data_IF_819258751251
#
_entry.id   IF_819258751251
#
_cell.length_a   1.000
_cell.length_b   1.000
_cell.length_c   1.000
_cell.angle_alpha   90.00
_cell.angle_beta   90.00
_cell.angle_gamma   90.00
#
_symmetry.space_group_name_H-M   'P 1'
#
loop_
_entity.id
_entity.type
_entity.pdbx_description
1 polymer ?
#
# COMPACT_ATOMS: atom_id res chain seq x y z
N UNK A 1 -0.11 -14.30 6.13
CA UNK A 1 -0.32 -15.44 6.17
C UNK A 1 -0.20 -15.72 4.89
N UNK A 2 0.62 -16.32 4.55
CA UNK A 2 0.86 -17.30 2.97
C UNK A 2 0.04 -18.03 2.80
N UNK A 3 -1.36 -18.21 2.04
CA UNK A 3 -2.04 -19.37 2.43
C UNK A 3 -2.06 -19.96 0.42
N UNK A 4 -1.17 -19.15 0.06
CA UNK A 4 -0.96 -19.71 -1.72
C UNK A 4 -1.88 -19.44 -2.13
N UNK A 5 -2.73 -18.61 -2.52
CA UNK A 5 -3.91 -18.07 -2.50
C UNK A 5 -3.97 -16.54 -3.11
N UNK A 6 -2.32 -15.88 -3.17
CA UNK A 6 -1.99 -14.52 -3.31
C UNK A 6 -1.91 -14.68 -4.79
N UNK A 7 -1.48 -13.03 -5.51
CA UNK A 7 -1.72 -13.36 -6.76
C UNK A 7 -0.37 -13.13 -7.05
N UNK A 8 0.75 -13.65 -6.46
CA UNK A 8 2.11 -13.78 -6.56
C UNK A 8 2.48 -15.35 -7.19
N UNK A 9 1.83 -16.11 -6.26
CA UNK A 9 1.64 -17.43 -6.05
C UNK A 9 1.48 -18.36 -7.64
N UNK A 10 0.38 -17.52 -8.11
CA UNK A 10 0.40 -17.60 -9.70
C UNK A 10 1.01 -16.91 -10.69
N UNK A 11 1.80 -15.64 -10.43
CA UNK A 11 2.98 -15.49 -11.03
C UNK A 11 4.45 -16.61 -10.80
N UNK A 12 4.27 -16.78 -9.44
CA UNK A 12 5.18 -18.26 -9.75
C UNK A 12 5.28 -19.50 -10.01
N UNK A 13 3.84 -19.97 -10.44
CA UNK A 13 3.78 -20.98 -10.78
C UNK A 13 3.81 -20.77 -12.58
N UNK A 14 3.54 -19.72 -12.83
CA UNK A 14 3.85 -19.20 -14.42
C UNK A 14 5.54 -18.99 -14.67
N UNK A 15 6.04 -18.41 -13.59
CA UNK A 15 7.74 -18.24 -14.15
C UNK A 15 8.70 -19.11 -13.24
N UNK A 16 8.95 -20.58 -13.35
CA UNK A 16 9.18 -21.46 -12.37
C UNK A 16 10.81 -21.41 -12.07
N UNK A 17 11.05 -20.91 -12.72
CA UNK A 17 12.54 -19.93 -12.90
C UNK A 17 12.87 -19.04 -12.72
N UNK A 18 12.05 -18.05 -12.21
CA UNK A 18 12.35 -17.32 -11.40
C UNK A 18 11.79 -16.93 -10.03
N UNK A 19 13.22 -16.22 -8.95
CA UNK A 19 13.18 -16.11 -8.00
C UNK A 19 12.14 -15.11 -7.08
N UNK A 20 11.26 -15.38 -6.55
CA UNK A 20 10.46 -14.16 -6.00
C UNK A 20 9.96 -13.75 -4.42
N UNK A 21 11.00 -12.80 -4.01
CA UNK A 21 11.03 -12.52 -3.21
C UNK A 21 10.04 -11.28 -2.12
N UNK A 22 8.91 -11.66 -1.86
CA UNK A 22 7.75 -11.42 -1.11
C UNK A 22 7.80 -10.25 -0.31
N UNK A 23 7.47 -9.48 -0.04
CA UNK A 23 7.56 -8.60 1.33
C UNK A 23 5.95 -7.97 1.48
N UNK A 24 4.80 -8.77 1.77
CA UNK A 24 3.34 -8.18 1.72
C UNK A 24 2.94 -8.04 3.24
N UNK A 25 2.67 -6.98 4.13
CA UNK A 25 2.50 -6.93 5.31
C UNK A 25 0.94 -6.02 5.36
N UNK A 26 -0.22 -6.37 6.35
CA UNK A 26 -0.97 -5.52 6.47
C UNK A 26 -0.41 -4.07 7.28
N UNK A 27 -1.04 -3.48 6.56
CA UNK A 27 -1.04 -1.97 7.40
C UNK A 27 0.27 -0.71 7.13
N UNK A 28 1.46 -1.76 6.35
CA UNK A 28 2.28 -0.45 5.88
C UNK A 28 1.47 0.23 4.88
N UNK A 29 2.51 1.55 5.04
CA UNK A 29 2.69 2.54 3.95
C UNK A 29 3.57 3.03 2.93
N UNK A 30 3.94 3.45 2.32
CA UNK A 30 5.26 3.29 1.52
C UNK A 30 6.53 3.73 2.04
N UNK A 31 6.43 4.03 2.86
CA UNK A 31 7.85 4.50 3.39
C UNK A 31 8.34 3.32 4.48
N UNK A 32 7.55 2.13 5.07
CA UNK A 32 7.66 1.02 5.98
C UNK A 32 8.28 0.18 4.76
N UNK A 33 7.39 0.33 3.47
CA UNK A 33 7.85 -1.04 2.45
C UNK A 33 9.57 0.14 1.53
N UNK A 34 9.42 0.92 1.92
CA UNK A 34 10.83 1.43 1.53
C UNK A 34 12.07 1.11 2.49
N UNK A 35 11.11 1.09 3.46
CA UNK A 35 12.63 0.67 4.81
C UNK A 35 13.02 -0.78 4.94
N UNK A 36 12.03 -2.12 4.35
CA UNK A 36 12.65 -3.28 3.79
C UNK A 36 12.89 -3.30 2.77
N UNK A 37 12.79 -2.52 1.49
CA UNK A 37 13.48 -2.44 0.40
C UNK A 37 14.98 -2.10 0.70
N UNK A 38 15.36 -0.87 1.57
CA UNK A 38 16.65 -0.36 1.57
C UNK A 38 17.58 -1.41 2.14
N UNK A 39 16.92 -2.38 3.32
CA UNK A 39 17.48 -3.29 3.88
C UNK A 39 17.86 -4.40 3.16
N UNK A 40 17.29 -4.83 2.67
CA UNK A 40 17.46 -6.27 1.62
C UNK A 40 17.72 -6.10 0.48
N UNK A 41 17.75 -5.12 -0.46
CA UNK A 41 17.70 -4.80 -1.75
C UNK A 41 19.31 -5.52 -2.55
N UNK A 42 20.25 -5.20 -1.04
CA UNK A 42 21.65 -5.47 -1.63
C UNK A 42 22.15 -6.72 -1.59
N UNK A 43 21.45 -7.59 -0.79
CA UNK A 43 21.37 -8.75 -0.70
C UNK A 43 20.86 -9.80 -1.42
N UNK A 44 19.34 -9.39 -1.98
CA UNK A 44 18.51 -9.65 -2.93
C UNK A 44 19.04 -9.71 -4.33
N UNK A 45 19.64 -8.47 -4.41
CA UNK A 45 20.22 -8.20 -5.86
C UNK A 45 19.34 -8.45 -6.86
N UNK A 46 17.54 -8.02 -7.19
CA UNK A 46 16.45 -8.16 -7.74
C UNK A 46 17.07 -7.54 -9.23
N UNK A 47 16.20 -8.31 -10.14
CA UNK A 47 16.77 -8.18 -11.83
C UNK A 47 15.47 -7.04 -11.65
N UNK A 48 14.35 -7.17 -11.32
CA UNK A 48 13.24 -5.98 -11.18
C UNK A 48 12.19 -6.04 -9.97
N UNK A 49 11.62 -4.77 -9.45
CA UNK A 49 10.85 -4.71 -8.02
C UNK A 49 9.61 -4.57 -8.66
N UNK A 50 8.55 -5.05 -8.51
CA UNK A 50 7.28 -5.52 -8.26
C UNK A 50 6.72 -4.19 -7.12
N UNK A 51 5.91 -3.32 -7.20
CA UNK A 51 5.71 -2.57 -6.25
C UNK A 51 4.24 -2.53 -6.32
N UNK A 52 3.06 -3.09 -5.29
CA UNK A 52 2.33 -2.77 -5.44
C UNK A 52 1.57 -1.60 -4.48
N UNK A 53 0.79 -0.63 -4.74
CA UNK A 53 0.20 0.70 -4.37
C UNK A 53 -0.94 0.67 -4.26
N UNK A 54 -1.40 0.99 -2.86
CA UNK A 54 -3.17 0.97 -2.53
C UNK A 54 -3.54 2.91 -2.14
N UNK A 55 -4.48 2.93 -1.91
CA UNK A 55 -5.17 4.33 -1.62
C UNK A 55 -4.83 4.13 -0.14
N UNK A 56 -4.60 3.73 1.16
CA UNK A 56 -4.59 3.98 2.32
C UNK A 56 -2.66 4.31 2.23
N UNK A 57 -2.06 3.97 1.08
CA UNK A 57 -0.31 4.57 1.71
C UNK A 57 -0.53 5.95 1.61
N UNK A 58 -1.08 6.65 0.70
CA UNK A 58 -1.53 7.96 1.01
C UNK A 58 -1.38 8.50 3.17
N UNK A 59 -2.22 7.64 3.36
CA UNK A 59 -2.46 7.83 4.92
C UNK A 59 -1.45 7.37 5.49
N UNK A 60 -1.28 6.42 5.35
CA UNK A 60 0.40 5.49 5.77
C UNK A 60 1.83 6.67 6.27
N UNK A 61 1.49 7.15 5.14
CA UNK A 61 2.89 8.23 4.58
C UNK A 61 2.74 9.76 5.63
N UNK A 62 1.17 9.90 6.04
CA UNK A 62 1.81 11.25 6.71
C UNK A 62 0.33 11.12 7.81
N UNK A 63 0.79 11.79 8.87
CA UNK A 63 0.15 11.64 10.60
C UNK A 63 -1.14 12.45 10.57
N UNK A 64 -0.86 13.42 10.34
CA UNK A 64 -1.72 15.07 9.81
C UNK A 64 -3.07 13.90 9.29
N UNK A 65 -2.94 13.47 8.17
CA UNK A 65 -3.72 12.72 7.13
C UNK A 65 -4.38 11.20 7.62
N UNK A 66 -3.02 10.48 8.40
CA UNK A 66 -3.57 9.16 8.48
C UNK A 66 -4.75 9.46 10.08
N UNK A 67 -4.53 10.30 10.83
CA UNK A 67 -5.51 10.56 12.13
C UNK A 67 -6.93 10.75 11.65
N UNK A 68 -6.95 11.37 10.58
CA UNK A 68 -8.06 11.59 9.74
C UNK A 68 -8.81 11.02 9.10
N UNK A 69 -8.27 9.91 8.31
CA UNK A 69 -8.12 8.74 7.04
C UNK A 69 -8.67 7.98 7.55
N UNK A 70 -7.33 7.13 8.19
CA UNK A 70 -7.52 5.31 8.31
C UNK A 70 -7.05 5.09 10.20
N UNK A 71 -7.56 4.91 10.58
CA UNK A 71 -7.99 5.11 12.16
C UNK A 71 -8.02 3.84 12.77
N UNK A 72 -7.79 2.36 12.21
CA UNK A 72 -7.83 1.21 12.46
C UNK A 72 -5.98 0.73 12.96
N UNK A 73 -5.16 1.41 12.63
CA UNK A 73 -4.10 1.17 13.08
C UNK A 73 -3.28 2.38 14.55
N UNK A 74 -4.52 1.66 15.55
CA UNK A 74 -3.81 2.35 17.00
C UNK A 74 -2.38 1.83 17.24
N UNK A 75 -1.40 2.71 17.04
CA UNK A 75 -0.09 2.23 17.39
C UNK A 75 0.72 3.64 17.32
N UNK A 76 2.49 3.61 17.46
CA UNK A 76 3.11 4.14 17.22
C UNK A 76 3.74 3.62 15.74
N UNK A 77 3.68 4.44 14.77
CA UNK A 77 3.96 3.83 13.51
C UNK A 77 5.57 5.40 13.02
N UNK A 78 6.30 5.16 11.79
CA UNK A 78 7.32 6.05 11.19
C UNK A 78 6.35 6.83 10.15
N UNK A 79 7.19 8.08 10.35
CA UNK A 79 6.56 8.65 9.33
C UNK A 79 7.97 9.54 8.79
N UNK A 80 8.19 10.07 7.29
CA UNK A 80 8.96 11.04 6.67
C UNK A 80 8.53 12.43 7.02
N UNK A 81 9.70 13.05 7.82
CA UNK A 81 9.44 14.34 8.35
C UNK A 81 11.00 15.41 8.13
N UNK A 82 11.05 16.19 7.32
CA UNK A 82 12.23 16.71 7.08
C UNK A 82 13.29 15.94 6.76
N UNK A 83 12.84 15.00 5.97
CA UNK A 83 14.05 14.01 6.13
C UNK A 83 14.41 12.62 6.57
N UNK A 84 13.99 12.88 8.11
CA UNK A 84 14.22 12.16 8.94
C UNK A 84 12.78 10.93 9.26
N UNK A 85 13.17 10.03 10.13
CA UNK A 85 12.26 9.18 10.15
C UNK A 85 11.58 9.60 11.41
N UNK A 86 10.66 10.06 11.83
CA UNK A 86 9.81 10.11 12.85
C UNK A 86 8.83 8.94 13.62
N UNK A 87 9.16 9.17 14.99
CA UNK A 87 7.72 7.78 15.33
C UNK A 87 7.16 8.49 15.70
N UNK A 88 5.62 8.41 15.34
CA UNK A 88 4.47 9.05 15.97
C UNK A 88 3.52 7.99 16.35
N UNK A 89 2.45 8.56 17.71
CA UNK A 89 1.22 7.53 17.75
C UNK A 89 0.35 8.07 16.91
N UNK A 90 -0.65 6.87 15.83
CA UNK A 90 -1.13 7.76 15.32
C UNK A 90 -2.53 7.95 16.31
N UNK A 91 -2.57 9.30 16.73
CA UNK A 91 -3.66 9.57 17.69
C UNK A 91 -3.79 11.09 17.73
N UNK A 92 -4.95 11.75 17.58
CA UNK A 92 -5.30 13.40 17.63
C UNK A 92 -4.55 14.27 18.58
N UNK A 93 -4.69 13.54 19.71
CA UNK A 93 -3.93 13.79 20.83
C UNK A 93 -2.48 13.25 21.43
N UNK A 94 -1.59 13.74 21.92
CA UNK A 94 -0.68 13.25 22.29
C UNK A 94 -0.10 13.41 24.01
N UNK A 95 -1.53 12.62 24.65
CA UNK A 95 -1.73 12.46 25.82
C UNK A 95 -0.64 11.89 26.51
N UNK A 96 -0.21 12.45 27.70
CA UNK A 96 0.99 11.48 28.02
C UNK A 96 0.53 10.25 29.35
N UNK A 97 -0.22 9.32 28.45
CA UNK A 97 -0.76 8.22 29.44
C UNK A 97 0.30 7.93 29.76
N UNK A 98 0.82 8.50 31.07
CA UNK A 98 1.97 7.42 31.75
C UNK A 98 1.39 6.08 32.16
N UNK A 99 1.11 4.90 32.28
CA UNK A 99 0.60 3.85 32.26
C UNK A 99 0.26 3.78 33.76
N UNK A 100 -1.03 3.93 33.91
CA UNK A 100 -1.59 3.85 34.92
C UNK A 100 -2.96 3.10 35.16
N UNK A 101 -4.24 3.42 34.13
CA UNK A 101 -5.01 3.04 34.30
C UNK A 101 -5.78 2.39 32.77
N UNK A 102 -5.53 1.25 32.53
CA UNK A 102 -5.86 0.05 31.21
C UNK A 102 -7.41 0.63 30.98
N UNK A 103 -8.75 0.98 31.95
CA UNK A 103 -9.85 1.45 31.80
C UNK A 103 -9.79 2.82 30.74
N UNK A 104 -8.51 3.60 31.16
CA UNK A 104 -9.03 4.70 30.74
C UNK A 104 -8.36 4.71 29.64
N UNK A 105 -7.55 4.55 28.97
CA UNK A 105 -6.79 3.84 27.92
C UNK A 105 -8.05 3.06 26.96
N UNK A 106 -8.87 2.53 27.26
CA UNK A 106 -10.08 1.58 26.53
C UNK A 106 -10.78 3.25 26.49
N UNK A 107 -11.53 3.60 27.21
CA UNK A 107 -12.19 4.59 27.29
C UNK A 107 -11.89 5.65 25.96
N UNK A 108 -11.02 6.25 26.10
CA UNK A 108 -10.27 7.30 25.45
C UNK A 108 -9.89 6.85 24.06
N UNK A 109 -10.08 5.44 23.89
CA UNK A 109 -9.43 4.42 22.33
C UNK A 109 -11.38 4.94 21.92
N UNK A 110 -11.82 4.66 22.64
CA UNK A 110 -13.44 4.42 22.54
C UNK A 110 -14.02 6.05 22.14
N UNK A 111 -13.19 7.48 22.84
CA UNK A 111 -13.70 8.12 22.57
C UNK A 111 -13.84 8.63 21.70
N UNK A 112 -12.09 8.68 20.65
CA UNK A 112 -11.38 8.78 19.67
C UNK A 112 -11.96 7.77 18.67
N UNK A 113 -12.63 6.64 18.46
CA UNK A 113 -12.99 6.23 17.82
C UNK A 113 -14.54 6.39 17.51
N UNK A 114 -15.70 7.02 18.14
CA UNK A 114 -16.38 7.45 18.22
C UNK A 114 -16.55 8.94 17.54
N UNK A 115 -15.50 10.17 17.74
CA UNK A 115 -15.49 11.22 17.12
C UNK A 115 -14.89 11.32 15.61
N UNK A 116 -13.88 10.11 15.23
CA UNK A 116 -14.21 8.88 14.70
C UNK A 116 -15.22 9.06 13.73
N UNK A 117 -15.79 8.07 13.82
CA UNK A 117 -16.96 7.83 13.06
C UNK A 117 -17.71 8.92 12.95
N UNK A 118 -17.59 9.64 13.19
CA UNK A 118 -18.38 11.34 13.27
C UNK A 118 -18.42 12.11 12.05
N UNK A 119 -16.81 12.15 12.25
CA UNK A 119 -15.72 13.26 11.01
C UNK A 119 -15.55 12.44 9.58
N UNK A 120 -15.79 13.73 8.60
CA UNK A 120 -16.13 13.45 7.56
C UNK A 120 -14.37 13.27 7.33
N UNK A 121 -14.51 12.03 6.33
CA UNK A 121 -13.03 11.59 6.13
C UNK A 121 -12.42 13.08 5.01
N UNK A 122 -10.55 13.42 4.81
CA UNK A 122 -10.73 14.71 4.02
C UNK A 122 -11.01 13.94 2.88
N UNK A 123 -11.39 14.72 1.77
CA UNK A 123 -11.23 14.51 0.60
C UNK A 123 -10.20 14.77 -0.06
N UNK A 124 -9.84 14.05 -1.57
CA UNK A 124 -8.70 13.38 -2.14
C UNK A 124 -8.24 15.28 -2.68
N UNK A 125 -8.63 16.09 -2.54
CA UNK A 125 -8.70 17.41 -2.54
C UNK A 125 -8.03 18.53 -1.26
N UNK A 126 -8.00 17.98 -0.09
CA UNK A 126 -7.75 18.06 0.78
C UNK A 126 -6.12 18.59 1.16
N UNK A 127 -6.06 20.13 2.18
CA UNK A 127 -4.23 20.14 2.20
C UNK A 127 -3.79 19.02 3.08
N UNK A 128 -4.18 18.30 3.62
CA UNK A 128 -3.93 17.13 4.24
C UNK A 128 -3.40 16.05 3.17
N UNK A 129 -4.17 15.32 2.14
CA UNK A 129 -4.34 14.60 1.12
C UNK A 129 -3.17 15.29 0.22
N UNK A 130 -2.82 16.63 0.21
CA UNK A 130 -1.86 17.05 -0.69
C UNK A 130 -0.89 16.90 -0.15
N UNK A 131 -0.35 17.10 0.97
CA UNK A 131 0.67 17.11 1.97
C UNK A 131 0.96 15.28 1.91
N UNK A 132 0.44 14.28 2.05
CA UNK A 132 0.44 12.82 2.18
C UNK A 132 1.29 12.72 0.62
N UNK A 133 0.24 12.91 -0.07
CA UNK A 133 0.73 12.86 -1.85
C UNK A 133 1.97 13.16 -2.10
N UNK A 134 2.71 14.21 -1.54
CA UNK A 134 4.06 14.84 -1.92
C UNK A 134 4.94 14.05 -1.20
N UNK A 135 5.14 13.63 -0.03
CA UNK A 135 5.77 12.47 1.11
C UNK A 135 5.47 11.04 0.03
N UNK A 136 4.54 10.81 -0.18
CA UNK A 136 4.65 9.60 -1.02
C UNK A 136 5.52 9.97 -2.27
N UNK A 137 5.23 10.82 -3.02
CA UNK A 137 6.13 10.73 -4.56
C UNK A 137 7.73 10.87 -3.93
N UNK A 138 8.22 11.52 -2.94
CA UNK A 138 9.36 11.59 -2.57
C UNK A 138 9.89 10.18 -2.17
N UNK A 139 9.02 9.48 -1.40
CA UNK A 139 9.04 8.10 -1.02
C UNK A 139 9.07 6.90 -2.38
N UNK A 140 8.22 7.37 -3.14
CA UNK A 140 8.48 6.71 -4.46
C UNK A 140 9.49 6.94 -4.93
N UNK A 141 10.31 8.19 -5.20
CA UNK A 141 11.38 8.72 -6.16
C UNK A 141 12.69 7.91 -4.92
N UNK A 142 12.54 7.34 -3.64
CA UNK A 142 13.76 7.16 -2.98
C UNK A 142 13.65 5.69 -2.90
N UNK A 143 12.76 4.84 -3.45
CA UNK A 143 12.15 3.45 -4.19
C UNK A 143 13.01 3.40 -5.47
N UNK A 144 12.83 4.32 -6.61
CA UNK A 144 13.16 4.49 -7.56
C UNK A 144 14.97 4.70 -7.93
N UNK A 145 14.78 5.46 -7.35
CA UNK A 145 16.56 5.70 -6.77
C UNK A 145 17.49 4.66 -6.11
N UNK A 146 16.68 3.60 -5.03
CA UNK A 146 17.82 2.66 -4.35
C UNK A 146 18.10 1.22 -5.15
N UNK A 147 17.92 1.55 -6.46
CA UNK A 147 18.03 0.30 -7.31
C UNK A 147 18.42 0.33 -8.49
N UNK A 148 19.16 0.21 -9.62
CA UNK A 148 19.31 -0.12 -10.82
C UNK A 148 17.94 -1.00 -11.53
N UNK A 149 17.56 -2.13 -10.68
CA UNK A 149 16.20 -2.52 -11.13
C UNK A 149 15.01 -1.75 -11.98
N UNK A 150 14.24 -1.78 -12.96
CA UNK A 150 13.04 -1.45 -12.82
C UNK A 150 12.02 -1.45 -12.26
N UNK A 151 11.22 -0.54 -11.85
CA UNK A 151 10.16 -0.35 -11.03
C UNK A 151 9.05 -0.85 -11.85
N UNK A 152 8.26 -1.66 -11.43
CA UNK A 152 6.83 -2.13 -12.18
C UNK A 152 5.83 -1.67 -11.16
N UNK A 153 5.05 -1.26 -11.31
CA UNK A 153 3.62 -0.02 -10.51
C UNK A 153 2.52 -0.63 -10.67
N UNK A 154 1.60 -1.03 -10.10
CA UNK A 154 0.76 -1.24 -10.32
C UNK A 154 -0.50 -0.88 -8.86
N UNK A 155 -1.62 0.03 -8.94
CA UNK A 155 -2.51 0.08 -8.05
C UNK A 155 -3.19 -1.40 -8.00
N UNK A 156 -3.61 -1.57 -6.52
CA UNK A 156 -4.61 -3.25 -6.19
C UNK A 156 -5.91 -2.27 -6.31
N UNK A 157 -6.19 -1.10 -5.70
CA UNK A 157 -7.29 -0.34 -4.97
C UNK A 157 -7.97 0.16 -6.02
N UNK A 158 -7.89 0.35 -7.08
CA UNK A 158 -8.09 1.60 -8.16
C UNK A 158 -9.09 2.63 -8.00
N UNK A 159 -8.26 3.22 -7.31
CA UNK A 159 -9.18 4.58 -6.77
C UNK A 159 -9.52 5.19 -7.24
N UNK A 160 -8.08 6.46 -7.69
CA UNK A 160 -8.21 7.34 -8.18
C UNK A 160 -7.49 7.77 -8.93
N UNK A 161 -7.93 8.58 -10.20
CA UNK A 161 -6.90 9.50 -10.91
C UNK A 161 -5.68 9.92 -10.45
N UNK A 162 -5.75 10.05 -9.22
CA UNK A 162 -4.50 10.29 -8.75
C UNK A 162 -3.34 9.63 -8.53
N UNK A 163 -3.48 8.23 -8.32
CA UNK A 163 -3.36 7.10 -8.58
C UNK A 163 -2.40 6.82 -9.94
N UNK A 164 -2.71 7.14 -10.76
CA UNK A 164 -3.23 6.77 -12.23
C UNK A 164 -1.92 7.67 -13.17
N UNK A 165 -1.54 8.19 -12.07
CA UNK A 165 -0.31 9.30 -12.47
C UNK A 165 1.03 9.16 -11.52
N UNK A 166 0.56 8.43 -10.23
CA UNK A 166 1.49 8.49 -9.76
C UNK A 166 2.92 8.01 -9.80
N UNK A 167 2.57 6.44 -10.90
CA UNK A 167 3.98 5.98 -11.30
C UNK A 167 4.70 6.82 -12.19
N UNK A 168 4.41 7.22 -13.15
CA UNK A 168 4.69 8.43 -14.09
C UNK A 168 5.76 9.67 -13.37
N UNK A 169 5.03 10.41 -12.65
CA UNK A 169 5.58 10.97 -11.70
C UNK A 169 7.03 10.75 -10.70
N UNK A 170 6.53 9.16 -10.31
CA UNK A 170 7.36 8.61 -9.74
C UNK A 170 9.04 8.13 -10.48
N UNK A 171 8.69 7.99 -12.01
CA UNK A 171 9.24 7.85 -13.06
C UNK A 171 9.95 6.04 -13.25
N UNK A 172 8.47 5.58 -12.22
CA UNK A 172 8.52 3.91 -12.21
C UNK A 172 7.48 3.78 -13.84
N UNK A 173 7.62 2.46 -14.40
CA UNK A 173 6.75 1.55 -15.40
C UNK A 173 5.57 1.08 -14.60
N UNK A 174 4.46 2.05 -14.96
CA UNK A 174 3.39 1.96 -15.00
C UNK A 174 2.26 0.60 -15.64
N UNK A 175 2.02 -0.34 -14.85
CA UNK A 175 1.25 -1.81 -14.90
C UNK A 175 -0.31 -1.38 -15.39
N UNK A 176 -0.65 -2.46 -16.18
CA UNK A 176 -2.27 -1.88 -16.29
C UNK A 176 -3.30 -1.50 -15.05
N UNK A 177 -4.44 -1.27 -15.10
CA UNK A 177 -5.12 -0.93 -14.10
C UNK A 177 -5.83 -2.19 -13.84
N UNK A 178 -5.06 -3.04 -13.21
CA UNK A 178 -5.69 -3.94 -12.18
C UNK A 178 -6.70 -4.31 -11.42
N UNK A 179 -6.91 -3.10 -10.53
CA UNK A 179 -8.14 -2.86 -9.91
C UNK A 179 -9.34 -2.43 -10.63
N UNK A 180 -9.31 -1.75 -12.00
CA UNK A 180 -10.08 -1.67 -12.67
C UNK A 180 -10.50 -2.68 -13.37
N UNK A 181 -9.54 -3.29 -13.96
CA UNK A 181 -9.87 -4.69 -14.79
C UNK A 181 -11.43 -5.62 -13.73
N UNK A 182 -10.14 -5.87 -12.31
CA UNK A 182 -11.35 -6.42 -11.42
C UNK A 182 -12.69 -5.78 -11.33
N UNK A 183 -12.68 -5.01 -11.02
CA UNK A 183 -14.27 -4.18 -11.33
C UNK A 183 -14.73 -4.71 -12.33
N UNK A 184 -14.35 -4.29 -13.41
CA UNK A 184 -15.24 -5.00 -14.42
C UNK A 184 -15.64 -6.11 -15.16
N UNK A 185 -14.73 -7.04 -14.49
CA UNK A 185 -14.45 -8.59 -14.43
C UNK A 185 -15.64 -9.40 -13.56
N UNK A 186 -15.70 -8.71 -12.35
CA UNK A 186 -16.43 -9.00 -11.35
C UNK A 186 -17.85 -8.74 -11.65
N UNK A 187 -18.28 -7.81 -12.39
CA UNK A 187 -19.35 -7.05 -13.24
C UNK A 187 -20.29 -8.56 -14.15
N UNK A 188 -19.09 -8.93 -15.08
CA UNK A 188 -19.25 -9.60 -16.70
C UNK A 188 -19.62 -11.37 -15.65
N UNK A 189 -18.74 -11.54 -14.66
CA UNK A 189 -18.83 -13.01 -14.07
C UNK A 189 -20.35 -13.04 -13.03
N UNK A 190 -20.58 -11.97 -12.36
CA UNK A 190 -21.26 -12.07 -11.70
C UNK A 190 -20.97 -12.14 -10.27
N UNK A 191 -19.72 -12.61 -9.97
CA UNK A 191 -19.11 -12.85 -8.42
C UNK A 191 -18.44 -11.42 -8.25
N UNK A 192 -18.46 -11.21 -6.94
CA UNK A 192 -17.81 -10.79 -5.96
C UNK A 192 -16.53 -11.21 -6.29
N UNK A 193 -15.36 -10.05 -6.55
CA UNK A 193 -13.46 -10.73 -6.50
C UNK A 193 -12.91 -10.12 -5.26
N UNK A 194 -13.60 -9.16 -4.23
CA UNK A 194 -13.61 -8.40 -3.25
C UNK A 194 -14.02 -8.98 -2.08
N UNK A 195 -13.41 -9.19 -0.66
CA UNK A 195 -14.13 -9.04 0.66
C UNK A 195 -14.69 -7.79 1.21
N UNK A 196 -15.65 -8.36 2.14
CA UNK A 196 -15.76 -6.87 2.76
C UNK A 196 -15.43 -5.82 3.11
N UNK A 197 -13.64 -5.48 3.66
CA UNK A 197 -13.06 -4.72 4.03
C UNK A 197 -11.96 -4.46 2.72
N UNK A 198 -12.40 -4.85 1.47
CA UNK A 198 -11.98 -4.24 0.64
C UNK A 198 -10.37 -4.77 -0.69
N UNK A 199 -10.12 -6.04 0.66
CA UNK A 199 -9.15 -6.77 0.30
C UNK A 199 -9.66 -8.13 -1.37
N UNK A 200 -8.56 -8.48 -2.18
CA UNK A 200 -8.96 -9.57 -3.35
C UNK A 200 -9.41 -10.43 -2.86
N UNK A 201 -10.48 -10.90 -2.84
CA UNK A 201 -10.50 -12.81 -2.20
C UNK A 201 -9.87 -14.12 -3.05
N UNK A 202 -9.80 -15.10 -3.31
CA UNK A 202 -9.09 -16.01 -3.69
C UNK A 202 -9.26 -15.68 -4.84
N UNK A 203 -10.18 -15.47 -5.83
CA UNK A 203 -10.81 -15.75 -7.31
C UNK A 203 -10.18 -14.19 -7.67
N UNK A 204 -9.92 -13.18 -6.86
CA UNK A 204 -9.44 -11.75 -6.74
C UNK A 204 -8.19 -12.22 -6.96
N UNK A 205 -7.22 -12.54 -6.22
CA UNK A 205 -6.03 -12.53 -6.29
C UNK A 205 -5.94 -13.67 -7.64
N UNK A 206 -6.21 -14.72 -8.26
CA UNK A 206 -5.91 -15.56 -9.23
C UNK A 206 -6.20 -14.79 -10.64
N UNK A 207 -6.91 -14.10 -10.21
CA UNK A 207 -7.38 -13.15 -11.69
C UNK A 207 -6.24 -11.73 -12.11
N UNK A 208 -6.19 -10.88 -10.48
CA UNK A 208 -4.36 -10.52 -10.77
C UNK A 208 -3.17 -11.10 -11.31
N UNK A 209 -3.36 -12.25 -10.44
CA UNK A 209 -1.70 -12.53 -10.99
C UNK A 209 -2.09 -13.34 -12.50
N UNK A 210 -2.75 -13.80 -13.02
CA UNK A 210 -2.52 -14.05 -14.13
C UNK A 210 -2.84 -12.82 -15.50
N UNK A 211 -3.06 -12.29 -14.51
CA UNK A 211 -3.61 -10.43 -15.69
C UNK A 211 -1.51 -9.92 -15.73
N UNK A 212 -1.08 -10.15 -14.30
CA UNK A 212 0.26 -9.93 -14.18
C UNK A 212 0.98 -10.47 -14.65
N UNK A 213 0.79 -11.93 -14.91
CA UNK A 213 1.83 -13.15 -15.39
C UNK A 213 1.55 -13.02 -16.98
N UNK A 214 0.21 -12.41 -17.62
CA UNK A 214 0.35 -12.31 -19.02
C UNK A 214 0.93 -11.22 -19.67
N UNK A 215 0.94 -10.32 -18.94
CA UNK A 215 1.27 -8.89 -19.34
C UNK A 215 3.08 -9.03 -19.22
N UNK A 216 3.70 -9.57 -18.17
CA UNK A 216 4.82 -10.20 -17.91
C UNK A 216 5.79 -10.95 -19.12
N UNK A 217 4.96 -11.84 -19.64
CA UNK A 217 4.93 -12.64 -20.10
C UNK A 217 5.19 -12.09 -22.11
N UNK A 218 4.20 -12.13 -22.44
CA UNK A 218 3.75 -10.91 -23.65
C UNK A 218 4.92 -10.11 -24.01
N UNK A 219 5.38 -9.56 -22.80
CA UNK A 219 6.29 -8.61 -23.11
C UNK A 219 7.51 -9.00 -22.75
N UNK A 220 8.22 -10.39 -22.75
CA UNK A 220 9.56 -10.77 -22.60
C UNK A 220 10.15 -10.53 -21.46
N UNK A 221 9.84 -9.91 -20.48
CA UNK A 221 10.27 -9.44 -19.05
C UNK A 221 10.40 -10.13 -18.55
N UNK A 222 9.24 -11.29 -18.01
CA UNK A 222 10.10 -12.64 -17.13
C UNK A 222 9.38 -13.87 -18.34
N UNK A 223 10.35 -15.03 -18.12
CA UNK A 223 10.83 -16.28 -18.99
C UNK A 223 10.33 -17.44 -18.36
#
# INVERSE_FOLDING_TARGET
MNDGEEYYEFMQQRFPDTEFFVFGTGGYGTLQEYMVLNDTVDEIRPDLILWQFCNNDFADNSHDYEVLFNREHIGVRPYLEEENIVYRMNRRYDLPIRYSVKSAHLLLTAVEAIQASCSPKPGFDSKEFRQARAVTLDLLGKVKARSNAPVYFFDACGSLPEVADLCRDAGMICLPDIAGILKEESKIIGETLYLEDGHWNPAGNRIAGNILADYFEKNKILT
#
